data_IF_227028336526
#
_entry.id   IF_227028336526
#
_cell.length_a   1.000
_cell.length_b   1.000
_cell.length_c   1.000
_cell.angle_alpha   90.00
_cell.angle_beta   90.00
_cell.angle_gamma   90.00
#
_symmetry.space_group_name_H-M   'P 1'
#
loop_
_entity.id
_entity.type
_entity.pdbx_description
1 polymer ?
#
# COMPACT_ATOMS: atom_id res chain seq x y z
N UNK A 1 43.39 18.63 39.22
CA UNK A 1 42.34 18.84 38.84
C UNK A 1 42.12 17.35 38.07
N UNK A 2 41.09 17.02 38.71
CA UNK A 2 40.23 15.60 38.94
C UNK A 2 39.36 15.33 37.46
N UNK A 3 39.74 14.54 36.46
CA UNK A 3 38.98 14.55 35.36
C UNK A 3 37.87 13.03 35.85
N UNK A 4 36.45 13.90 35.88
CA UNK A 4 35.51 12.83 36.36
C UNK A 4 35.21 12.46 35.26
N UNK A 5 35.92 11.09 34.55
CA UNK A 5 35.41 9.88 33.92
C UNK A 5 33.93 9.69 34.35
N UNK A 6 32.77 9.89 33.80
CA UNK A 6 31.47 9.39 33.84
C UNK A 6 31.50 7.85 33.46
N UNK A 7 31.43 7.01 33.98
CA UNK A 7 30.60 5.90 34.27
C UNK A 7 29.37 5.88 33.54
N UNK A 8 29.42 5.57 31.48
CA UNK A 8 28.45 5.03 31.65
C UNK A 8 27.87 4.04 31.75
N UNK A 9 26.82 4.14 33.43
CA UNK A 9 25.98 2.72 33.79
C UNK A 9 25.35 2.51 32.41
N UNK A 10 25.76 1.09 32.03
CA UNK A 10 25.05 -0.03 31.32
C UNK A 10 23.71 0.45 31.26
N UNK A 11 22.77 1.28 31.07
CA UNK A 11 21.45 1.34 30.77
C UNK A 11 20.97 0.15 30.38
N UNK A 12 19.86 -0.96 31.72
CA UNK A 12 19.74 -1.86 31.14
C UNK A 12 18.58 -2.03 29.96
N UNK A 13 18.86 -2.75 29.21
CA UNK A 13 17.63 -2.37 28.04
C UNK A 13 16.70 -3.81 27.81
N UNK A 14 15.52 -3.47 27.32
CA UNK A 14 14.21 -4.04 27.46
C UNK A 14 15.39 -5.19 26.24
N UNK A 15 14.86 -6.73 26.41
CA UNK A 15 15.15 -7.70 25.44
C UNK A 15 14.06 -8.45 24.80
N UNK A 16 13.77 -8.24 23.69
CA UNK A 16 13.07 -9.11 22.94
C UNK A 16 13.29 -10.33 21.57
N UNK A 17 12.32 -11.13 21.63
CA UNK A 17 12.55 -12.31 20.39
C UNK A 17 11.23 -12.40 19.71
N UNK A 18 11.09 -12.02 19.03
CA UNK A 18 9.92 -12.10 18.07
C UNK A 18 10.26 -13.89 17.96
N UNK A 19 8.88 -14.50 17.50
CA UNK A 19 8.96 -15.70 17.14
C UNK A 19 7.77 -16.16 17.11
N UNK A 20 7.90 -17.58 16.15
CA UNK A 20 6.11 -17.74 15.58
C UNK A 20 6.07 -19.05 17.04
N UNK A 21 4.26 -18.95 17.12
CA UNK A 21 3.77 -19.96 17.89
C UNK A 21 2.70 -20.74 17.38
N UNK A 22 2.27 -22.01 17.01
CA UNK A 22 1.33 -22.35 16.27
C UNK A 22 1.04 -21.57 14.95
N UNK A 23 -0.40 -20.72 14.85
CA UNK A 23 -0.60 -19.76 13.72
C UNK A 23 -0.28 -18.42 14.45
N UNK A 24 0.35 -17.66 15.05
CA UNK A 24 1.04 -16.66 15.53
C UNK A 24 2.28 -16.03 15.88
N UNK A 25 2.02 -15.01 15.72
CA UNK A 25 3.56 -13.85 16.07
C UNK A 25 3.22 -13.70 18.00
N UNK A 26 4.51 -14.35 18.37
CA UNK A 26 4.56 -14.00 19.63
C UNK A 26 5.79 -13.18 19.87
N UNK A 27 6.05 -11.89 21.03
CA UNK A 27 7.18 -11.61 21.18
C UNK A 27 7.79 -12.06 22.77
N UNK A 28 9.04 -13.04 23.15
CA UNK A 28 9.26 -12.80 24.45
C UNK A 28 10.43 -11.78 24.82
N UNK A 29 9.73 -11.07 26.52
CA UNK A 29 10.38 -10.12 26.40
C UNK A 29 10.63 -10.26 27.81
N UNK A 30 11.87 -9.79 28.20
CA UNK A 30 12.43 -9.00 29.15
C UNK A 30 12.57 -7.70 29.85
N UNK A 31 11.76 -6.78 30.35
CA UNK A 31 12.07 -5.71 30.89
C UNK A 31 12.62 -5.25 32.02
N UNK A 32 14.04 -5.00 31.35
CA UNK A 32 15.08 -4.21 32.28
C UNK A 32 15.29 -5.18 33.24
N UNK A 33 15.44 -4.81 34.42
CA UNK A 33 16.02 -5.82 35.62
C UNK A 33 14.64 -5.49 37.00
N UNK A 34 13.56 -5.38 35.89
CA UNK A 34 12.28 -5.48 36.87
C UNK A 34 11.82 -6.77 36.95
N UNK A 35 10.99 -7.11 38.11
CA UNK A 35 10.02 -8.26 38.42
C UNK A 35 8.68 -8.64 38.19
N UNK A 36 7.98 -6.75 37.71
CA UNK A 36 6.83 -6.54 36.99
C UNK A 36 6.19 -6.11 36.02
N UNK A 37 5.43 -5.81 35.62
CA UNK A 37 4.64 -5.53 34.42
C UNK A 37 3.18 -4.73 34.16
N UNK A 38 3.22 -4.01 33.99
CA UNK A 38 1.76 -3.05 33.84
C UNK A 38 0.85 -3.62 32.37
N UNK A 39 -0.48 -3.68 32.67
CA UNK A 39 -0.99 -3.58 30.91
C UNK A 39 -2.45 -3.18 30.96
N UNK A 40 -3.18 -2.80 30.39
CA UNK A 40 -4.46 -2.26 30.23
C UNK A 40 -5.75 -3.46 30.24
N UNK A 41 -6.81 -3.39 30.92
CA UNK A 41 -8.16 -4.32 31.51
C UNK A 41 -8.12 -4.42 29.92
N UNK A 42 -8.35 -6.33 29.85
CA UNK A 42 -8.79 -6.83 29.07
C UNK A 42 -7.85 -8.04 28.31
N UNK A 43 -6.31 -7.35 28.60
CA UNK A 43 -5.31 -7.47 27.89
C UNK A 43 -4.69 -9.04 28.56
N UNK A 44 -4.78 -9.48 29.57
CA UNK A 44 -4.47 -10.75 30.40
C UNK A 44 -4.15 -11.50 29.38
N UNK A 45 -5.25 -12.17 28.80
CA UNK A 45 -4.75 -12.96 27.97
C UNK A 45 -3.91 -13.22 26.78
N UNK A 46 -3.42 -12.24 26.55
CA UNK A 46 -2.41 -11.42 25.51
C UNK A 46 -0.73 -11.97 25.95
N UNK A 47 -1.05 -11.94 27.78
CA UNK A 47 0.43 -11.70 28.18
C UNK A 47 0.62 -12.92 29.10
N UNK A 48 1.39 -13.79 29.17
CA UNK A 48 1.90 -14.94 29.81
C UNK A 48 3.39 -14.70 30.35
N UNK A 49 3.15 -15.18 31.30
CA UNK A 49 4.92 -16.36 31.95
C UNK A 49 5.20 -17.12 31.09
N UNK A 50 6.83 -17.25 30.46
CA UNK A 50 6.75 -17.99 30.17
C UNK A 50 7.85 -19.02 30.82
N UNK A 51 7.22 -20.20 30.43
CA UNK A 51 7.55 -21.94 30.98
C UNK A 51 8.86 -22.34 30.63
N UNK A 52 9.25 -22.12 29.10
CA UNK A 52 10.59 -22.68 28.73
C UNK A 52 11.66 -22.55 29.37
N UNK A 53 12.69 -23.03 29.00
CA UNK A 53 13.85 -23.47 29.31
C UNK A 53 14.74 -21.65 29.50
N UNK A 54 14.38 -20.74 28.80
CA UNK A 54 14.58 -19.70 28.56
C UNK A 54 13.69 -18.75 29.34
N UNK A 55 12.91 -19.31 30.42
CA UNK A 55 12.24 -18.30 31.21
C UNK A 55 12.88 -17.34 32.15
N UNK A 56 13.94 -17.16 32.81
CA UNK A 56 15.10 -16.73 33.03
C UNK A 56 15.48 -15.11 31.97
N UNK A 57 15.80 -15.82 31.50
CA UNK A 57 16.50 -14.85 29.72
C UNK A 57 14.97 -14.01 29.59
N UNK A 58 13.63 -14.64 29.31
CA UNK A 58 12.43 -14.04 28.46
C UNK A 58 11.63 -14.58 29.77
N UNK A 59 11.12 -13.29 30.79
CA UNK A 59 10.19 -13.94 31.93
C UNK A 59 8.28 -13.96 31.05
N UNK A 60 8.25 -12.98 30.05
CA UNK A 60 7.36 -12.77 29.53
C UNK A 60 7.59 -13.37 28.36
N UNK A 61 5.97 -13.47 27.72
CA UNK A 61 5.21 -13.85 26.50
C UNK A 61 4.15 -12.99 26.66
N UNK A 62 4.36 -12.22 25.06
CA UNK A 62 2.96 -11.16 24.59
C UNK A 62 2.90 -11.36 23.27
N UNK A 63 1.55 -11.47 22.87
CA UNK A 63 0.94 -11.96 21.77
C UNK A 63 1.68 -10.28 20.86
N UNK A 64 2.01 -10.69 19.65
CA UNK A 64 2.35 -9.54 18.82
C UNK A 64 1.21 -8.59 18.67
N UNK A 65 -0.13 -8.38 18.55
CA UNK A 65 -1.10 -7.72 18.37
C UNK A 65 -1.46 -6.37 19.19
N UNK A 66 -0.76 -6.80 20.89
CA UNK A 66 -0.68 -6.12 21.73
C UNK A 66 1.02 -5.49 21.84
N UNK A 67 1.60 -6.03 20.93
CA UNK A 67 3.00 -5.67 21.60
C UNK A 67 3.28 -4.09 22.03
N UNK A 68 3.04 -2.86 20.82
CA UNK A 68 3.42 -1.67 20.63
C UNK A 68 2.92 -1.17 22.27
N UNK A 69 1.50 -1.14 22.53
CA UNK A 69 0.53 -0.67 23.81
C UNK A 69 1.47 -1.57 24.95
N UNK A 70 2.04 -2.60 24.58
CA UNK A 70 2.51 -3.46 26.12
C UNK A 70 4.09 -2.92 26.44
N UNK A 71 4.43 -2.48 25.23
CA UNK A 71 5.69 -1.22 25.52
C UNK A 71 5.40 -0.23 26.19
N UNK A 72 4.77 0.73 25.84
CA UNK A 72 3.91 1.62 26.09
C UNK A 72 3.66 1.82 27.36
N UNK A 73 2.83 1.03 27.86
CA UNK A 73 1.76 0.17 29.53
C UNK A 73 3.14 0.40 30.36
N UNK A 74 4.18 -0.20 29.48
CA UNK A 74 5.56 -0.44 30.80
C UNK A 74 6.59 0.69 30.22
N UNK A 75 6.48 1.99 29.90
CA UNK A 75 7.48 3.09 29.14
C UNK A 75 8.25 2.34 28.82
N UNK A 76 8.78 1.73 28.05
CA UNK A 76 10.09 1.29 27.47
C UNK A 76 9.75 2.21 26.07
N UNK A 77 10.92 2.61 26.25
CA UNK A 77 11.37 4.18 24.57
C UNK A 77 12.10 2.48 23.96
N UNK A 78 11.84 2.68 22.65
CA UNK A 78 12.08 2.08 21.31
C UNK A 78 13.41 2.32 21.34
N UNK A 79 14.15 3.11 21.21
CA UNK A 79 15.45 3.47 21.99
C UNK A 79 16.40 2.42 23.16
N UNK A 80 15.55 2.33 23.89
CA UNK A 80 16.27 0.80 24.75
C UNK A 80 15.67 -0.28 24.73
N UNK A 81 15.27 -0.51 23.62
CA UNK A 81 15.08 -2.52 22.79
C UNK A 81 16.10 -2.54 22.56
N UNK A 82 16.52 -3.67 22.80
CA UNK A 82 17.52 -4.70 22.21
C UNK A 82 16.48 -5.98 21.56
N UNK A 83 16.74 -6.17 20.29
CA UNK A 83 16.16 -7.40 20.03
C UNK A 83 17.57 -8.67 19.66
N UNK A 84 16.81 -9.66 20.12
CA UNK A 84 17.83 -10.70 19.61
C UNK A 84 17.69 -11.44 18.40
N UNK A 85 18.97 -11.74 18.18
CA UNK A 85 19.40 -12.20 16.84
C UNK A 85 18.50 -13.67 16.45
N UNK A 86 18.26 -14.04 17.59
CA UNK A 86 17.66 -15.40 16.73
C UNK A 86 16.08 -14.71 16.89
N UNK A 87 15.24 -13.73 16.92
CA UNK A 87 14.31 -13.42 16.41
C UNK A 87 14.28 -14.36 14.85
N UNK A 88 12.58 -13.62 14.25
CA UNK A 88 12.27 -13.84 13.40
C UNK A 88 13.15 -12.77 12.79
N UNK A 89 13.66 -13.05 11.08
CA UNK A 89 13.65 -11.94 10.26
C UNK A 89 12.98 -11.03 9.50
N UNK A 90 11.48 -11.90 9.10
CA UNK A 90 10.24 -11.21 8.37
C UNK A 90 9.24 -11.94 8.85
N UNK A 91 7.75 -11.45 9.05
CA UNK A 91 6.47 -12.22 8.88
C UNK A 91 5.73 -11.56 7.68
N UNK A 92 4.33 -11.66 7.99
CA UNK A 92 3.98 -11.01 7.23
C UNK A 92 2.54 -10.31 7.96
N UNK A 93 1.66 -9.64 7.84
CA UNK A 93 0.02 -9.72 8.52
C UNK A 93 -1.45 -8.79 7.68
N UNK A 94 -1.78 -9.16 7.79
CA UNK A 94 -3.38 -8.43 7.49
C UNK A 94 -4.66 -8.13 8.57
N UNK A 95 -5.48 -7.34 8.57
CA UNK A 95 -6.59 -7.64 8.96
C UNK A 95 -8.04 -7.74 8.45
N UNK A 96 -8.49 -8.85 8.64
CA UNK A 96 -9.34 -9.23 8.39
C UNK A 96 -10.84 -8.27 8.20
N UNK A 97 -12.05 -8.90 7.64
CA UNK A 97 -13.41 -7.75 7.67
C UNK A 97 -14.21 -7.68 9.16
N UNK A 98 -13.27 -8.79 9.97
CA UNK A 98 -14.19 -8.54 11.46
C UNK A 98 -13.18 -7.94 12.33
N UNK A 99 -12.28 -7.18 12.03
CA UNK A 99 -10.94 -6.30 12.81
C UNK A 99 -9.98 -7.28 13.61
N UNK A 100 -9.75 -8.86 12.91
CA UNK A 100 -8.85 -9.55 13.24
C UNK A 100 -7.49 -9.75 12.48
N UNK A 101 -6.84 -9.15 13.31
CA UNK A 101 -5.27 -9.46 13.03
C UNK A 101 -4.96 -10.63 12.67
N UNK A 102 -4.17 -10.83 11.24
CA UNK A 102 -3.49 -12.26 11.20
C UNK A 102 -2.04 -12.29 10.89
N UNK A 103 -1.31 -12.96 11.62
CA UNK A 103 -0.25 -13.02 11.02
C UNK A 103 0.26 -14.56 10.60
N UNK A 104 1.58 -14.49 9.82
CA UNK A 104 2.25 -15.52 9.14
C UNK A 104 4.05 -15.24 9.28
N UNK A 105 4.50 -16.07 9.53
CA UNK A 105 5.91 -16.05 9.15
C UNK A 105 6.29 -16.44 7.59
N UNK A 106 5.34 -16.91 6.94
CA UNK A 106 5.60 -17.49 5.68
C UNK A 106 4.52 -17.13 4.79
N UNK A 107 4.17 -16.68 3.71
CA UNK A 107 2.89 -16.64 2.63
C UNK A 107 2.91 -18.04 2.23
N UNK A 108 1.80 -19.00 3.28
CA UNK A 108 1.64 -20.19 3.05
C UNK A 108 0.55 -20.24 2.19
N UNK A 109 -0.43 -21.15 1.77
CA UNK A 109 -1.46 -21.28 0.82
C UNK A 109 -2.58 -21.38 1.73
N UNK A 110 -2.71 -21.56 3.00
CA UNK A 110 -3.55 -21.44 3.92
C UNK A 110 -3.71 -19.41 4.20
N UNK A 111 -2.91 -18.94 4.85
CA UNK A 111 -2.50 -17.81 5.18
C UNK A 111 -3.15 -16.86 3.83
N UNK A 112 -2.57 -16.96 2.86
CA UNK A 112 -3.00 -16.49 1.38
C UNK A 112 -4.31 -16.61 1.07
N UNK A 113 -5.29 -17.79 1.00
CA UNK A 113 -6.20 -17.87 0.93
C UNK A 113 -7.37 -17.28 1.80
N UNK A 114 -6.86 -17.16 2.86
CA UNK A 114 -7.68 -16.43 4.47
C UNK A 114 -7.59 -14.82 3.72
N UNK A 115 -6.06 -14.80 3.59
CA UNK A 115 -5.99 -13.39 2.35
C UNK A 115 -7.27 -12.64 1.75
N UNK A 116 -6.91 -13.45 0.59
CA UNK A 116 -8.25 -13.38 -0.42
C UNK A 116 -9.26 -13.63 -0.24
N UNK A 117 -9.72 -14.39 0.61
CA UNK A 117 -11.31 -14.66 0.94
C UNK A 117 -11.94 -13.44 1.96
N UNK A 118 -10.62 -12.97 2.83
CA UNK A 118 -10.77 -11.44 3.57
C UNK A 118 -11.19 -9.98 2.05
N UNK A 119 -11.35 -9.77 0.66
CA UNK A 119 -11.14 -8.83 -0.36
C UNK A 119 -10.43 -8.58 -0.11
N UNK A 120 -8.81 -9.28 0.27
CA UNK A 120 -6.95 -8.89 -0.16
C UNK A 120 -7.39 -7.63 0.53
N UNK A 121 -7.31 -7.22 1.43
CA UNK A 121 -6.93 -6.30 2.49
C UNK A 121 -5.61 -6.12 2.54
N UNK A 122 -5.17 -4.70 2.97
CA UNK A 122 -3.38 -4.27 2.84
C UNK A 122 -3.29 -5.15 3.66
N UNK A 123 -1.76 -5.77 2.84
CA UNK A 123 -0.67 -6.95 3.42
C UNK A 123 0.31 -6.13 3.64
N UNK A 124 0.63 -6.13 5.24
CA UNK A 124 1.98 -5.88 5.33
C UNK A 124 3.08 -6.85 5.44
N UNK A 125 4.27 -6.72 5.48
CA UNK A 125 5.64 -7.26 5.46
C UNK A 125 5.81 -6.33 6.79
N UNK A 126 7.06 -7.47 7.64
CA UNK A 126 7.26 -6.75 8.94
C UNK A 126 8.94 -7.18 8.80
N UNK A 127 9.84 -6.40 8.91
CA UNK A 127 10.69 -6.71 8.78
C UNK A 127 11.67 -6.59 10.22
N UNK A 128 11.89 -7.47 11.04
CA UNK A 128 12.38 -6.96 12.46
C UNK A 128 13.93 -6.61 12.74
N UNK A 129 14.22 -5.26 13.10
CA UNK A 129 14.90 -4.63 13.73
C UNK A 129 16.39 -5.36 14.47
N UNK A 130 16.60 -6.68 13.63
CA UNK A 130 17.86 -6.61 14.88
C UNK A 130 19.05 -6.05 14.99
N UNK A 131 19.45 -5.52 13.78
CA UNK A 131 20.66 -4.62 13.52
C UNK A 131 20.77 -3.56 14.47
N UNK A 132 19.67 -2.92 14.51
CA UNK A 132 19.13 -1.62 15.79
C UNK A 132 19.35 -0.68 14.47
N UNK A 133 18.93 -0.57 13.28
CA UNK A 133 18.88 0.72 12.24
C UNK A 133 17.92 1.42 12.60
N UNK A 134 18.59 2.91 12.27
CA UNK A 134 17.44 4.34 12.82
C UNK A 134 16.40 4.79 11.65
N UNK A 135 15.21 4.94 11.86
CA UNK A 135 14.72 5.04 10.35
C UNK A 135 14.95 6.70 10.24
N UNK A 136 14.39 7.43 9.12
CA UNK A 136 14.60 8.45 8.63
C UNK A 136 14.32 9.66 10.10
N UNK A 137 13.34 9.13 10.76
CA UNK A 137 12.98 10.23 11.92
C UNK A 137 13.66 10.11 13.66
N UNK A 138 14.94 9.41 13.09
CA UNK A 138 15.32 9.15 14.47
C UNK A 138 15.55 7.94 15.41
N UNK A 139 14.25 6.80 15.21
CA UNK A 139 13.73 5.95 15.98
C UNK A 139 14.23 4.74 15.89
N UNK A 140 14.47 4.16 16.14
CA UNK A 140 15.12 2.50 16.35
C UNK A 140 14.13 2.01 17.17
N UNK A 141 13.21 1.72 15.88
CA UNK A 141 11.52 0.58 16.14
C UNK A 141 12.12 -0.76 16.58
N UNK A 142 11.50 -1.47 16.73
CA UNK A 142 11.46 -3.15 17.10
C UNK A 142 11.42 -3.51 15.91
N UNK A 143 11.08 -3.01 14.65
CA UNK A 143 10.63 -3.85 13.69
C UNK A 143 10.16 -2.21 12.81
N UNK A 144 10.05 -2.80 11.36
CA UNK A 144 9.67 -1.99 10.24
C UNK A 144 8.83 -2.73 9.50
N UNK A 145 7.72 -1.60 9.09
CA UNK A 145 6.78 -2.34 8.53
C UNK A 145 6.34 -1.50 7.13
N UNK A 146 6.35 -2.63 6.36
CA UNK A 146 5.82 -1.71 5.08
C UNK A 146 4.61 -2.58 4.19
N UNK A 147 3.95 -1.68 3.31
CA UNK A 147 2.79 -2.47 2.59
C UNK A 147 3.27 -3.46 1.64
N UNK A 148 3.46 -4.70 1.59
CA UNK A 148 3.70 -5.33 0.70
C UNK A 148 2.49 -5.18 -0.57
N UNK A 149 1.29 -5.34 -0.06
CA UNK A 149 0.32 -5.02 -1.04
C UNK A 149 -0.70 -4.35 -0.51
N UNK A 150 -1.05 -2.93 -0.92
CA UNK A 150 -2.25 -2.01 -0.77
C UNK A 150 -3.29 -1.82 -1.63
N UNK A 151 -4.62 -2.75 -1.44
CA UNK A 151 -5.38 -2.54 -2.32
C UNK A 151 -6.40 -1.24 -2.14
N UNK A 152 -6.01 -0.39 -3.13
CA UNK A 152 -7.29 0.82 -2.92
C UNK A 152 -8.49 1.29 -3.95
N UNK A 153 -8.90 1.83 -3.62
CA UNK A 153 -10.35 2.66 -4.57
C UNK A 153 -9.47 2.97 -5.69
N UNK A 154 -8.53 3.85 -5.49
CA UNK A 154 -7.99 4.62 -6.93
C UNK A 154 -6.79 3.33 -7.44
N UNK A 155 -6.63 2.08 -7.42
CA UNK A 155 -5.69 1.10 -7.97
C UNK A 155 -4.84 0.59 -6.74
N UNK A 156 -4.01 -0.25 -6.88
CA UNK A 156 -3.46 -0.97 -6.03
C UNK A 156 -1.32 -0.28 -6.05
N UNK A 157 -0.89 -0.33 -4.56
CA UNK A 157 0.29 -0.18 -4.34
C UNK A 157 1.01 -1.81 -4.06
N UNK A 158 2.29 -1.91 -5.07
CA UNK A 158 2.92 -3.15 -4.50
C UNK A 158 4.18 -2.90 -4.27
N UNK A 159 4.89 -3.50 -3.07
CA UNK A 159 6.78 -2.99 -2.36
C UNK A 159 7.13 -3.47 -3.61
N UNK A 160 8.24 -2.45 -3.95
CA UNK A 160 8.92 -2.76 -5.12
C UNK A 160 10.11 -3.20 -4.77
N UNK A 161 10.24 -3.82 -4.01
CA UNK A 161 10.93 -4.79 -3.17
C UNK A 161 10.38 -5.88 -3.24
N UNK A 162 9.07 -6.25 -3.70
CA UNK A 162 8.03 -7.51 -3.66
C UNK A 162 9.65 -8.73 -4.02
N UNK A 163 9.17 -9.96 -3.52
CA UNK A 163 10.59 -10.72 -4.12
C UNK A 163 9.40 -11.95 -5.20
N UNK A 164 10.05 -12.95 -5.85
CA UNK A 164 9.36 -13.81 -6.79
C UNK A 164 9.00 -14.86 -5.71
N UNK A 165 9.60 -14.60 -5.01
CA UNK A 165 8.61 -16.09 -3.89
C UNK A 165 7.20 -15.43 -3.87
N UNK A 166 7.81 -14.11 -2.98
CA UNK A 166 6.20 -13.56 -2.50
C UNK A 166 5.12 -13.67 -3.55
N UNK A 167 5.71 -13.22 -4.38
CA UNK A 167 4.55 -13.11 -5.93
C UNK A 167 3.77 -14.09 -6.38
N UNK A 168 4.78 -14.96 -6.64
CA UNK A 168 4.46 -16.52 -6.98
C UNK A 168 3.30 -16.94 -6.06
N UNK A 169 3.50 -16.61 -4.36
CA UNK A 169 2.76 -17.13 -3.41
C UNK A 169 1.42 -16.59 -3.32
N UNK A 170 0.99 -15.28 -3.50
CA UNK A 170 0.22 -14.51 -3.71
C UNK A 170 -0.90 -14.58 -5.09
N UNK A 171 -0.15 -15.07 -5.83
CA UNK A 171 -0.82 -14.81 -7.42
C UNK A 171 -1.43 -16.13 -8.43
N UNK A 172 -0.99 -17.58 -7.12
CA UNK A 172 -0.70 -18.74 -8.00
C UNK A 172 -2.42 -19.43 -7.53
N UNK A 173 -2.47 -19.53 -9.29
CA UNK A 173 -3.82 -20.05 -8.99
C UNK A 173 -5.02 -18.82 -9.38
N UNK A 174 -4.64 -17.56 -9.63
CA UNK A 174 -5.77 -16.55 -9.29
C UNK A 174 -4.60 -15.47 -10.69
N UNK A 175 -3.93 -16.00 -11.40
CA UNK A 175 -2.84 -14.86 -12.79
C UNK A 175 -3.90 -13.88 -13.04
N UNK A 176 -5.40 -14.24 -13.06
CA UNK A 176 -5.89 -13.32 -14.14
C UNK A 176 -6.65 -12.22 -13.46
N UNK A 177 -6.60 -11.76 -12.08
CA UNK A 177 -7.16 -11.43 -10.86
C UNK A 177 -5.79 -9.78 -11.56
N UNK A 178 -6.83 -8.30 -11.06
CA UNK A 178 -6.10 -7.32 -11.57
C UNK A 178 -5.21 -7.37 -10.84
N UNK A 179 -5.27 -7.73 -9.24
CA UNK A 179 -4.07 -7.31 -8.20
C UNK A 179 -3.18 -8.43 -8.39
N UNK A 180 -3.03 -9.91 -9.16
CA UNK A 180 -2.12 -10.42 -9.69
C UNK A 180 -1.26 -9.62 -10.69
N UNK A 181 -1.81 -9.42 -11.80
CA UNK A 181 -1.52 -8.54 -12.63
C UNK A 181 -0.29 -8.10 -12.02
N UNK A 182 -0.93 -6.98 -11.35
CA UNK A 182 -0.25 -5.88 -10.56
C UNK A 182 1.43 -6.24 -10.36
N UNK A 183 0.98 -7.09 -9.50
CA UNK A 183 2.01 -7.47 -8.53
C UNK A 183 2.99 -8.65 -9.89
N UNK A 184 2.54 -8.85 -10.63
CA UNK A 184 3.42 -9.39 -11.46
C UNK A 184 4.21 -8.73 -12.27
N UNK A 185 3.53 -7.14 -12.80
CA UNK A 185 4.14 -5.96 -13.60
C UNK A 185 5.34 -5.67 -12.49
N UNK A 186 5.20 -5.53 -11.64
CA UNK A 186 6.35 -5.12 -10.44
C UNK A 186 7.67 -6.00 -10.83
N UNK A 187 7.28 -7.00 -10.88
CA UNK A 187 8.72 -8.47 -10.97
C UNK A 187 9.10 -7.78 -12.72
N UNK A 188 8.02 -8.03 -13.54
CA UNK A 188 8.36 -7.52 -15.05
C UNK A 188 9.32 -6.35 -15.20
N UNK A 189 9.03 -5.40 -14.36
CA UNK A 189 9.40 -3.75 -14.46
C UNK A 189 10.35 -3.88 -14.28
N UNK A 190 11.44 -4.94 -13.07
CA UNK A 190 13.01 -4.87 -13.30
C UNK A 190 13.88 -5.56 -14.13
N UNK A 191 13.07 -6.47 -15.42
CA UNK A 191 14.32 -6.41 -16.44
C UNK A 191 13.68 -5.86 -17.43
N UNK A 192 13.43 -4.18 -17.87
CA UNK A 192 13.17 -3.44 -18.96
C UNK A 192 14.52 -2.26 -18.87
N UNK A 193 15.01 -2.72 -20.15
CA UNK A 193 16.01 -1.77 -20.67
C UNK A 193 15.24 -0.34 -21.01
N UNK A 194 16.40 0.42 -21.00
CA UNK A 194 15.71 2.00 -21.09
C UNK A 194 15.35 2.33 -22.15
N UNK A 195 15.67 1.48 -23.60
CA UNK A 195 14.63 1.64 -24.94
C UNK A 195 13.29 1.15 -24.88
N UNK A 196 13.45 0.40 -23.77
CA UNK A 196 12.45 -0.73 -24.12
C UNK A 196 11.13 0.33 -23.25
N UNK A 197 11.49 1.02 -22.17
CA UNK A 197 10.92 2.48 -21.38
C UNK A 197 10.89 3.50 -22.49
N UNK A 198 11.25 3.42 -23.79
CA UNK A 198 11.13 4.90 -24.49
C UNK A 198 10.39 4.45 -25.45
N UNK A 199 10.21 3.34 -25.82
CA UNK A 199 9.83 2.61 -26.42
C UNK A 199 8.23 1.97 -26.16
N UNK A 200 7.72 1.89 -24.88
CA UNK A 200 6.22 2.06 -24.44
C UNK A 200 6.00 3.36 -23.77
N UNK A 201 6.74 4.13 -23.58
CA UNK A 201 6.06 5.43 -22.99
C UNK A 201 5.62 6.38 -24.69
N UNK A 202 6.50 6.21 -25.79
CA UNK A 202 6.23 6.40 -27.23
C UNK A 202 4.56 5.83 -27.83
N UNK A 203 4.67 4.69 -27.44
CA UNK A 203 3.23 4.25 -27.88
C UNK A 203 2.07 4.14 -26.85
N UNK A 204 2.59 4.77 -25.70
CA UNK A 204 1.55 4.96 -24.61
C UNK A 204 1.03 6.48 -25.39
N UNK A 205 1.88 7.72 -25.46
CA UNK A 205 2.11 8.83 -25.81
C UNK A 205 1.32 8.78 -26.67
N UNK A 206 1.42 8.06 -28.02
CA UNK A 206 0.63 7.98 -29.35
C UNK A 206 -0.57 7.71 -29.37
N UNK A 207 -1.07 6.68 -28.62
CA UNK A 207 -1.96 5.77 -28.17
C UNK A 207 -3.19 7.39 -27.67
N UNK A 208 -2.65 7.77 -26.53
CA UNK A 208 -3.52 8.44 -25.98
C UNK A 208 -3.53 10.22 -27.10
N UNK A 209 -2.75 9.93 -28.06
CA UNK A 209 -3.01 11.36 -28.47
C UNK A 209 -3.82 11.21 -29.72
N UNK A 210 -3.84 10.09 -30.18
CA UNK A 210 -5.08 9.22 -30.91
C UNK A 210 -5.99 10.09 -30.62
N UNK A 211 -6.51 9.45 -28.92
CA UNK A 211 -7.60 9.96 -28.21
C UNK A 211 -7.80 11.34 -28.17
N UNK A 212 -7.11 12.10 -27.85
CA UNK A 212 -7.13 13.16 -27.83
C UNK A 212 -7.47 13.99 -28.78
N UNK A 213 -7.01 13.66 -29.95
CA UNK A 213 -7.30 14.08 -31.28
C UNK A 213 -8.91 14.06 -31.90
N UNK A 214 -9.43 12.95 -31.58
CA UNK A 214 -10.55 12.66 -31.78
C UNK A 214 -11.36 13.49 -30.65
N UNK A 215 -11.15 13.64 -29.45
CA UNK A 215 -11.89 14.70 -28.73
C UNK A 215 -11.63 16.39 -29.27
N UNK A 216 -10.69 16.31 -29.54
CA UNK A 216 -10.10 18.01 -30.42
C UNK A 216 -10.91 18.04 -31.39
N UNK A 217 -10.94 17.04 -32.55
CA UNK A 217 -12.11 17.47 -33.56
C UNK A 217 -13.40 17.44 -33.24
N UNK A 218 -13.99 17.15 -32.22
CA UNK A 218 -14.92 17.34 -31.92
C UNK A 218 -15.70 18.38 -30.63
N UNK A 219 -14.90 19.21 -30.70
CA UNK A 219 -14.87 20.12 -29.32
C UNK A 219 -15.57 20.82 -29.12
N UNK A 220 -16.02 21.38 -30.30
CA UNK A 220 -17.79 21.79 -30.34
C UNK A 220 -18.47 21.15 -29.91
N UNK A 221 -19.22 20.15 -30.62
CA UNK A 221 -19.97 19.08 -30.40
C UNK A 221 -20.11 18.62 -29.04
N UNK A 222 -18.90 18.59 -28.37
CA UNK A 222 -19.09 18.05 -26.91
C UNK A 222 -19.42 19.07 -26.15
N UNK A 223 -18.54 20.60 -26.35
CA UNK A 223 -19.37 21.38 -25.32
C UNK A 223 -20.69 22.23 -25.82
N UNK A 224 -21.23 22.00 -26.83
CA UNK A 224 -22.62 22.10 -27.49
C UNK A 224 -23.68 21.14 -26.20
N UNK A 225 -22.90 20.09 -25.98
CA UNK A 225 -23.67 19.16 -25.70
C UNK A 225 -23.84 19.24 -24.18
N UNK A 226 -22.86 20.21 -23.44
CA UNK A 226 -23.23 20.81 -21.80
C UNK A 226 -23.54 22.03 -21.98
N UNK A 227 -23.72 22.30 -22.74
CA UNK A 227 -24.35 23.83 -23.23
C UNK A 227 -25.44 24.53 -22.13
N UNK A 228 -26.76 23.85 -21.82
CA UNK A 228 -27.86 23.12 -20.73
C UNK A 228 -27.24 23.46 -19.60
N UNK A 229 -26.04 22.72 -19.25
CA UNK A 229 -25.52 22.89 -17.99
C UNK A 229 -25.02 24.50 -17.10
N UNK A 230 -25.37 25.59 -17.93
CA UNK A 230 -24.90 26.80 -17.85
C UNK A 230 -26.07 27.87 -17.73
N UNK A 231 -25.69 28.53 -17.07
CA UNK A 231 -26.61 29.91 -16.71
C UNK A 231 -26.48 30.84 -18.51
N UNK A 232 -27.99 31.89 -18.36
CA UNK A 232 -27.58 32.51 -19.98
C UNK A 232 -26.51 33.60 -19.76
N UNK A 233 -25.60 33.94 -18.49
CA UNK A 233 -24.84 34.67 -18.32
C UNK A 233 -23.04 33.77 -18.34
N UNK A 234 -23.50 32.61 -18.95
CA UNK A 234 -22.49 31.32 -19.04
C UNK A 234 -21.41 30.90 -18.39
N UNK A 235 -22.15 31.00 -16.79
CA UNK A 235 -21.52 30.78 -15.44
C UNK A 235 -22.43 29.17 -15.61
N UNK A 236 -21.41 28.02 -15.22
CA UNK A 236 -21.93 26.46 -14.31
C UNK A 236 -23.28 27.14 -13.85
N UNK A 237 -24.19 25.84 -13.84
CA UNK A 237 -25.19 25.84 -12.49
C UNK A 237 -24.49 25.64 -11.29
N UNK A 238 -24.91 26.01 -10.13
CA UNK A 238 -25.22 25.49 -8.85
C UNK A 238 -25.28 24.37 -9.29
N UNK A 239 -24.32 23.22 -8.36
CA UNK A 239 -24.87 21.50 -8.48
C UNK A 239 -24.58 21.33 -7.07
N UNK A 240 -24.41 22.65 -5.97
CA UNK A 240 -23.80 22.14 -4.94
C UNK A 240 -22.69 21.51 -4.83
N UNK A 241 -22.59 20.78 -3.62
CA UNK A 241 -21.06 20.20 -2.73
C UNK A 241 -20.75 19.24 -3.89
N UNK A 242 -20.11 19.48 -4.99
CA UNK A 242 -20.44 18.26 -6.23
C UNK A 242 -18.78 18.92 -6.57
N UNK A 243 -17.59 19.50 -5.91
CA UNK A 243 -16.21 19.78 -6.08
C UNK A 243 -15.46 18.14 -6.41
N UNK A 244 -14.66 17.91 -7.54
CA UNK A 244 -13.87 16.76 -7.54
C UNK A 244 -13.33 16.41 -8.62
N UNK A 245 -12.77 14.96 -8.99
CA UNK A 245 -11.78 14.73 -10.39
C UNK A 245 -12.46 13.74 -11.15
N UNK A 246 -12.55 13.48 -12.44
CA UNK A 246 -12.60 12.96 -13.79
C UNK A 246 -11.78 12.13 -14.00
N UNK A 247 -11.06 11.00 -13.18
CA UNK A 247 -10.50 10.17 -14.34
C UNK A 247 -10.71 9.43 -15.28
N UNK A 248 -9.80 9.17 -16.73
CA UNK A 248 -10.76 8.61 -18.07
C UNK A 248 -9.97 7.54 -17.85
N UNK A 249 -10.33 6.13 -17.99
CA UNK A 249 -9.75 5.01 -18.70
C UNK A 249 -10.15 4.54 -19.68
N UNK A 250 -9.47 3.03 -20.41
CA UNK A 250 -9.70 2.56 -21.75
C UNK A 250 -10.18 0.90 -21.15
N UNK A 251 -10.86 0.48 -21.86
CA UNK A 251 -10.80 -0.75 -22.01
C UNK A 251 -9.85 -1.59 -22.55
N UNK A 252 -9.22 -1.13 -23.44
CA UNK A 252 -8.12 -1.78 -24.04
C UNK A 252 -6.74 -2.42 -22.94
N UNK A 253 -7.16 -4.16 -23.75
CA UNK A 253 -6.10 -4.55 -22.57
C UNK A 253 -4.67 -4.41 -22.52
N UNK A 254 -4.24 -4.24 -24.44
CA UNK A 254 -2.84 -3.87 -24.22
C UNK A 254 -2.42 -2.49 -23.95
N UNK A 255 -3.40 -1.57 -23.98
CA UNK A 255 -2.90 -0.07 -23.71
C UNK A 255 -2.85 -0.13 -21.76
N UNK A 256 -3.43 -0.73 -21.03
CA UNK A 256 -3.77 -1.20 -19.95
C UNK A 256 -2.59 -1.95 -19.10
N UNK A 257 -2.15 -2.90 -19.99
CA UNK A 257 -1.05 -3.94 -19.55
C UNK A 257 0.20 -2.48 -19.53
N UNK A 258 0.68 -2.00 -20.80
CA UNK A 258 1.88 -1.16 -21.01
C UNK A 258 1.47 0.12 -19.94
N UNK A 259 0.54 0.69 -19.48
CA UNK A 259 0.20 2.00 -18.74
C UNK A 259 0.70 1.24 -17.16
N UNK A 260 0.10 0.13 -17.13
CA UNK A 260 0.81 -0.68 -15.90
C UNK A 260 2.03 -0.92 -15.81
N UNK A 261 2.99 -1.66 -16.82
CA UNK A 261 4.49 -1.70 -16.47
C UNK A 261 4.80 -0.55 -16.23
N UNK A 262 4.68 0.65 -17.36
CA UNK A 262 5.31 2.14 -17.06
C UNK A 262 5.23 2.87 -15.94
N UNK A 263 3.53 2.55 -15.02
CA UNK A 263 3.37 3.15 -13.70
C UNK A 263 4.47 2.35 -12.84
N UNK A 264 4.71 1.05 -12.47
CA UNK A 264 5.70 -0.07 -11.81
C UNK A 264 7.02 0.60 -11.93
N UNK A 265 7.89 1.14 -12.83
CA UNK A 265 8.90 1.45 -12.90
C UNK A 265 9.47 2.45 -11.60
N UNK A 266 10.67 1.72 -11.21
CA UNK A 266 10.63 2.78 -10.17
C UNK A 266 11.19 4.55 -10.52
N UNK A 267 11.74 4.72 -11.99
CA UNK A 267 12.09 5.90 -11.71
C UNK A 267 10.91 6.63 -13.17
N UNK A 268 9.61 6.13 -13.09
CA UNK A 268 8.64 6.76 -13.80
C UNK A 268 8.14 7.87 -13.00
N UNK A 269 7.64 9.00 -14.08
CA UNK A 269 7.46 10.11 -13.36
C UNK A 269 5.86 10.17 -13.88
N UNK A 270 5.10 9.37 -14.27
CA UNK A 270 3.89 8.90 -14.49
C UNK A 270 3.24 7.78 -13.67
N UNK A 271 2.51 8.06 -12.19
CA UNK A 271 2.18 6.69 -11.46
C UNK A 271 1.10 6.97 -11.77
N UNK A 272 0.28 7.14 -12.96
CA UNK A 272 -1.24 7.36 -13.05
C UNK A 272 -1.53 6.16 -14.03
N UNK A 273 -3.02 5.46 -13.85
CA UNK A 273 -3.13 4.58 -14.44
C UNK A 273 -4.40 4.61 -15.15
N UNK A 274 -4.18 6.17 -15.31
CA UNK A 274 -6.09 6.73 -16.06
C UNK A 274 -5.06 7.50 -17.30
N UNK A 275 -6.00 7.27 -18.50
CA UNK A 275 -5.27 8.39 -19.49
C UNK A 275 -4.63 9.67 -19.62
N UNK A 276 -4.20 10.52 -20.26
CA UNK A 276 -3.75 11.56 -20.11
C UNK A 276 -3.66 12.46 -21.12
N UNK A 277 -5.41 12.76 -21.12
CA UNK A 277 -6.60 12.94 -22.37
C UNK A 277 -6.87 14.17 -21.16
N UNK A 278 -7.32 15.45 -22.12
CA UNK A 278 -7.90 16.81 -21.69
C UNK A 278 -9.10 16.64 -21.95
N UNK A 279 -10.29 17.18 -21.17
CA UNK A 279 -11.94 17.12 -21.86
C UNK A 279 -11.92 19.26 -22.56
N UNK A 280 -13.14 18.72 -23.28
CA UNK A 280 -12.48 20.37 -23.81
C UNK A 280 -12.95 21.43 -23.15
N UNK A 281 -13.69 21.07 -21.68
CA UNK A 281 -14.45 22.11 -20.73
C UNK A 281 -13.53 21.68 -19.54
N UNK A 282 -13.00 22.52 -18.65
CA UNK A 282 -12.17 22.50 -17.86
C UNK A 282 -13.52 23.12 -16.38
N UNK A 283 -14.05 21.84 -15.89
CA UNK A 283 -15.08 22.50 -14.76
C UNK A 283 -14.93 21.87 -13.71
N UNK A 284 -14.84 21.86 -11.97
CA UNK A 284 -14.77 21.50 -10.94
C UNK A 284 -16.02 20.68 -10.67
N UNK A 285 -17.18 21.14 -11.21
CA UNK A 285 -18.72 20.00 -11.06
C UNK A 285 -18.33 18.72 -11.87
N UNK A 286 -18.61 17.72 -10.69
CA UNK A 286 -18.31 16.19 -11.57
C UNK A 286 -19.60 16.33 -12.05
N UNK A 287 -20.85 16.70 -12.02
CA UNK A 287 -22.12 16.71 -12.48
C UNK A 287 -21.72 17.03 -14.12
N UNK A 288 -20.83 18.18 -14.79
CA UNK A 288 -20.64 18.86 -15.21
C UNK A 288 -19.46 17.83 -16.16
N UNK A 289 -18.55 17.36 -15.44
CA UNK A 289 -17.86 16.95 -15.95
C UNK A 289 -18.13 15.31 -16.79
N UNK A 290 -19.18 14.65 -16.06
CA UNK A 290 -19.48 13.67 -16.32
C UNK A 290 -20.39 13.50 -17.29
N UNK A 291 -21.35 14.64 -17.72
CA UNK A 291 -22.41 15.36 -18.79
C UNK A 291 -21.27 14.96 -20.16
N UNK A 292 -20.30 15.85 -19.64
CA UNK A 292 -19.23 15.92 -20.75
C UNK A 292 -18.53 14.68 -21.19
N UNK A 293 -18.25 13.94 -20.19
CA UNK A 293 -17.57 12.82 -20.61
C UNK A 293 -18.63 11.70 -21.17
N UNK A 294 -19.59 11.74 -21.16
CA UNK A 294 -20.91 10.82 -21.97
C UNK A 294 -20.51 11.49 -23.07
N UNK A 295 -20.46 12.47 -23.96
CA UNK A 295 -20.02 13.05 -25.29
C UNK A 295 -18.71 12.82 -25.67
N UNK A 296 -18.02 12.77 -25.10
CA UNK A 296 -16.52 12.23 -25.34
C UNK A 296 -16.69 10.96 -25.69
N UNK A 297 -16.79 10.09 -24.58
CA UNK A 297 -17.49 8.63 -24.65
C UNK A 297 -17.96 8.14 -26.10
N UNK A 298 -19.07 8.73 -26.48
CA UNK A 298 -19.21 8.80 -27.69
C UNK A 298 -18.51 8.94 -29.04
N UNK A 299 -18.29 9.88 -29.30
CA UNK A 299 -17.12 9.98 -29.93
C UNK A 299 -15.62 9.99 -30.46
N UNK A 300 -14.96 9.35 -29.35
CA UNK A 300 -14.02 8.64 -29.10
C UNK A 300 -14.38 7.54 -29.50
N UNK A 301 -15.16 7.05 -29.41
CA UNK A 301 -15.72 5.24 -29.66
C UNK A 301 -16.14 5.41 -31.02
N UNK A 302 -16.93 6.26 -31.46
CA UNK A 302 -16.86 6.54 -33.28
C UNK A 302 -15.99 6.80 -33.95
N UNK A 303 -14.94 7.56 -32.96
CA UNK A 303 -13.59 7.99 -34.85
C UNK A 303 -12.54 6.62 -34.31
N UNK A 304 -12.50 6.18 -33.06
CA UNK A 304 -11.48 5.43 -32.99
C UNK A 304 -11.20 4.21 -32.32
N UNK A 305 -12.83 3.59 -32.42
CA UNK A 305 -12.73 2.42 -32.08
C UNK A 305 -12.86 1.90 -30.27
N UNK A 306 -12.47 2.84 -29.53
CA UNK A 306 -11.95 2.54 -28.23
C UNK A 306 -13.03 2.73 -27.66
N UNK A 307 -13.53 2.16 -26.33
CA UNK A 307 -14.14 1.81 -25.27
C UNK A 307 -13.69 3.29 -24.02
N UNK A 308 -14.39 4.20 -23.69
CA UNK A 308 -13.95 4.45 -22.43
C UNK A 308 -14.62 4.58 -21.46
N UNK A 309 -13.80 4.33 -20.26
CA UNK A 309 -15.07 4.63 -18.65
C UNK A 309 -13.96 5.93 -17.93
N UNK A 310 -15.34 6.03 -16.99
CA UNK A 310 -14.36 7.07 -15.59
C UNK A 310 -14.84 6.44 -14.28
N UNK A 311 -14.07 7.06 -13.25
CA UNK A 311 -13.79 6.74 -12.15
C UNK A 311 -13.99 8.27 -11.67
N UNK A 312 -14.87 8.90 -10.79
CA UNK A 312 -15.00 10.05 -10.11
C UNK A 312 -14.75 10.21 -8.40
N UNK A 313 -14.04 11.45 -7.48
CA UNK A 313 -13.73 10.87 -7.04
C UNK A 313 -14.05 12.80 -6.11
N UNK A 314 -14.58 12.61 -5.17
CA UNK A 314 -15.23 13.86 -4.56
C UNK A 314 -14.11 14.38 -4.05
N UNK A 315 -13.72 15.93 -3.74
CA UNK A 315 -12.95 16.78 -2.93
C UNK A 315 -13.26 16.69 -1.86
#
# INVERSE_FOLDING_TARGET
MSVAISKETTKTKARILFFKKGSSIYCKVKLFDRYGFTYRRGSRRNIRFNQDHDCKEYPLIVNFNIFYDFLEANKVKDSEVEIDPNSLDVFYGYTDYNGTERYAVKLTKKFVDGWWVADCPHLYRYAVNKDGHINWAGFKLPYFTNNLVETGWNGNYIDPDITEEEARALTQGREELKVCKEIMSVIKSRDITEEQVKELENWINDYEAKIQQAINNNKFTIIWHIADMFEENGEERCFGLDCGFLNIYTENPEYNDKKMLLKNLPYSKSRAQWLNVKMPYESQSLTVMKKEFQKVKEVVKAETGETLYCLTQLD
#
